data_IF_734251216789
#
_entry.id   IF_734251216789
#
_cell.length_a   1.000
_cell.length_b   1.000
_cell.length_c   1.000
_cell.angle_alpha   90.00
_cell.angle_beta   90.00
_cell.angle_gamma   90.00
#
_symmetry.space_group_name_H-M   'P 1'
#
loop_
_entity.id
_entity.type
_entity.pdbx_description
1 polymer ?
#
# COMPACT_ATOMS: atom_id res chain seq x y z
N UNK A 1 10.96 -36.34 8.36
CA UNK A 1 12.19 -35.97 7.96
C UNK A 1 12.08 -34.35 8.79
N UNK A 2 12.77 -33.56 9.33
CA UNK A 2 13.71 -32.27 9.37
C UNK A 2 12.66 -31.06 9.01
N UNK A 3 12.60 -31.69 7.86
CA UNK A 3 10.97 -30.61 7.03
C UNK A 3 9.76 -30.46 7.61
N UNK A 4 9.22 -32.05 7.47
CA UNK A 4 7.98 -32.14 8.57
C UNK A 4 7.96 -31.35 9.69
N UNK A 5 9.34 -31.19 10.35
CA UNK A 5 9.06 -31.19 11.73
C UNK A 5 9.53 -29.48 11.49
N UNK A 6 9.97 -29.00 10.78
CA UNK A 6 10.27 -27.56 10.70
C UNK A 6 8.76 -26.83 10.14
N UNK A 7 7.57 -27.22 9.46
CA UNK A 7 6.51 -27.29 9.21
C UNK A 7 5.06 -27.65 10.32
N UNK A 8 6.07 -27.64 11.50
CA UNK A 8 5.05 -28.55 12.55
C UNK A 8 3.85 -30.02 11.81
N UNK A 9 4.25 -30.55 10.88
CA UNK A 9 3.84 -31.55 10.05
C UNK A 9 4.63 -33.26 10.67
N UNK A 10 5.31 -33.26 12.14
CA UNK A 10 5.92 -34.07 12.02
C UNK A 10 5.00 -35.49 11.69
N UNK A 11 3.65 -35.30 12.68
CA UNK A 11 2.92 -36.46 12.52
C UNK A 11 2.27 -37.08 11.53
N UNK A 12 2.79 -36.32 10.07
CA UNK A 12 2.28 -36.75 8.95
C UNK A 12 2.89 -37.66 8.23
N UNK A 13 4.69 -38.16 8.25
CA UNK A 13 5.60 -38.90 8.05
C UNK A 13 4.80 -40.45 7.72
N UNK A 14 3.90 -40.89 8.84
CA UNK A 14 3.17 -42.08 8.24
C UNK A 14 1.33 -41.94 8.16
N UNK A 15 0.93 -40.78 7.73
CA UNK A 15 -0.40 -40.48 7.48
C UNK A 15 -0.82 -41.01 5.92
N UNK A 16 -1.36 -41.63 5.29
CA UNK A 16 -2.07 -42.00 3.98
C UNK A 16 -2.26 -40.20 3.64
N UNK A 17 -2.43 -40.39 2.39
CA UNK A 17 -2.56 -38.89 1.45
C UNK A 17 -4.34 -38.25 1.66
N UNK A 18 -5.53 -39.30 1.84
CA UNK A 18 -6.64 -39.50 1.74
C UNK A 18 -7.30 -38.94 3.81
N UNK A 19 -6.38 -38.91 4.39
CA UNK A 19 -6.39 -38.56 5.71
C UNK A 19 -5.98 -37.19 6.18
N UNK A 20 -5.14 -36.91 4.90
CA UNK A 20 -4.63 -35.46 5.14
C UNK A 20 -5.47 -34.31 4.69
N UNK A 21 -5.62 -33.42 5.82
CA UNK A 21 -6.20 -32.03 5.58
C UNK A 21 -6.03 -31.30 4.31
N UNK A 22 -7.07 -30.65 3.10
CA UNK A 22 -6.35 -29.53 2.32
C UNK A 22 -5.45 -28.49 2.71
N UNK A 23 -5.63 -28.44 3.65
CA UNK A 23 -4.39 -27.03 4.43
C UNK A 23 -2.68 -27.86 4.26
N UNK A 24 -2.95 -28.79 5.11
CA UNK A 24 -1.50 -29.91 5.14
C UNK A 24 -1.43 -29.90 3.84
N UNK A 25 -1.78 -30.70 3.18
CA UNK A 25 -1.71 -31.26 1.82
C UNK A 25 -1.34 -29.82 0.93
N UNK A 26 -1.26 -28.76 0.85
CA UNK A 26 -1.27 -27.97 0.49
C UNK A 26 0.39 -27.43 0.85
N UNK A 27 0.31 -27.34 2.21
CA UNK A 27 1.47 -27.39 2.73
C UNK A 27 2.70 -28.26 1.94
N UNK A 28 2.38 -29.49 2.07
CA UNK A 28 3.03 -30.96 1.38
C UNK A 28 3.60 -30.40 -0.34
N UNK A 29 2.67 -29.69 -0.84
CA UNK A 29 2.82 -29.04 -2.05
C UNK A 29 4.01 -28.34 -2.14
N UNK A 30 4.19 -27.29 -1.50
CA UNK A 30 4.42 -26.12 -1.32
C UNK A 30 6.44 -26.83 -0.72
N UNK A 31 6.41 -27.45 0.21
CA UNK A 31 7.17 -27.87 0.40
C UNK A 31 8.04 -28.55 -0.95
N UNK A 32 7.25 -29.62 -1.46
CA UNK A 32 7.82 -30.17 -2.83
C UNK A 32 8.82 -29.27 -3.41
N UNK A 33 7.93 -28.04 -3.86
CA UNK A 33 8.50 -27.48 -4.67
C UNK A 33 10.14 -26.76 -4.27
N UNK A 34 9.49 -26.49 -2.62
CA UNK A 34 10.90 -25.63 -2.17
C UNK A 34 12.37 -26.80 -2.17
N UNK A 35 11.90 -28.59 -2.43
CA UNK A 35 13.01 -29.27 -2.30
C UNK A 35 13.62 -29.40 -3.87
N UNK A 36 13.28 -28.85 -4.83
CA UNK A 36 13.51 -28.57 -6.18
C UNK A 36 14.62 -27.45 -6.19
N UNK A 37 14.54 -26.87 -5.32
CA UNK A 37 15.56 -25.66 -5.26
C UNK A 37 15.40 -24.73 -6.44
N UNK A 38 14.19 -24.28 -6.93
CA UNK A 38 13.99 -23.53 -8.05
C UNK A 38 15.01 -22.48 -8.45
N UNK A 39 15.52 -21.73 -9.34
CA UNK A 39 16.04 -20.75 -8.82
C UNK A 39 15.23 -19.53 -8.86
N UNK A 40 14.06 -19.34 -9.09
CA UNK A 40 12.80 -18.78 -8.52
C UNK A 40 11.48 -19.27 -8.39
N UNK A 41 11.34 -19.04 -7.01
CA UNK A 41 9.92 -19.61 -6.47
C UNK A 41 8.84 -18.91 -6.54
N UNK A 42 7.53 -18.69 -7.33
CA UNK A 42 6.88 -17.72 -7.23
C UNK A 42 5.38 -18.89 -6.68
N UNK A 43 4.62 -18.30 -5.51
CA UNK A 43 3.70 -18.61 -4.74
C UNK A 43 2.42 -17.74 -4.82
N UNK A 44 1.21 -18.07 -5.20
CA UNK A 44 0.23 -17.18 -5.94
C UNK A 44 -1.00 -17.37 -4.75
N UNK A 45 -1.28 -16.59 -3.93
CA UNK A 45 -2.13 -16.64 -2.47
C UNK A 45 -1.94 -17.74 -1.68
N UNK A 46 -0.66 -18.17 -1.18
CA UNK A 46 -0.24 -19.99 -0.51
C UNK A 46 -1.08 -20.21 0.54
N UNK A 47 -1.72 -19.10 1.43
CA UNK A 47 -2.33 -18.94 2.22
C UNK A 47 -3.90 -19.01 2.19
N UNK A 48 -4.14 -19.13 1.37
CA UNK A 48 -5.84 -19.56 0.92
C UNK A 48 -6.46 -20.41 1.43
N UNK A 49 -7.37 -20.63 1.91
CA UNK A 49 -7.88 -21.57 2.67
C UNK A 49 -6.99 -22.77 4.00
N UNK A 50 -5.95 -22.19 4.25
CA UNK A 50 -5.35 -22.52 5.52
C UNK A 50 -6.19 -21.94 6.78
N UNK A 51 -6.34 -23.13 7.74
CA UNK A 51 -6.21 -22.72 9.24
C UNK A 51 -4.94 -21.94 9.83
N UNK A 52 -5.11 -20.91 11.14
CA UNK A 52 -3.99 -20.66 11.47
C UNK A 52 -3.10 -21.22 11.89
N UNK A 53 -3.22 -23.12 12.42
CA UNK A 53 -2.07 -23.67 12.59
C UNK A 53 -0.98 -24.11 11.09
N UNK A 54 -1.99 -24.21 10.40
CA UNK A 54 -1.29 -24.43 9.04
C UNK A 54 -0.50 -23.06 8.31
N UNK A 55 -0.95 -21.84 8.58
CA UNK A 55 -0.60 -20.63 8.61
C UNK A 55 0.51 -20.18 8.70
N UNK A 56 0.85 -20.63 10.25
CA UNK A 56 2.07 -20.47 11.31
C UNK A 56 3.13 -21.53 10.51
N UNK A 57 2.45 -22.72 10.27
CA UNK A 57 3.55 -23.68 9.58
C UNK A 57 4.19 -23.27 8.09
N UNK A 58 3.25 -22.55 7.09
CA UNK A 58 3.56 -21.81 5.66
C UNK A 58 4.75 -20.81 6.41
N UNK A 59 4.52 -20.27 7.37
CA UNK A 59 5.49 -19.00 7.23
C UNK A 59 6.78 -19.30 8.14
N UNK A 60 7.05 -20.66 8.64
CA UNK A 60 7.97 -21.00 8.74
C UNK A 60 9.00 -21.90 7.91
N UNK A 61 7.90 -22.03 7.03
CA UNK A 61 8.46 -22.76 5.61
C UNK A 61 8.92 -21.94 4.85
N UNK A 62 8.43 -20.63 4.81
CA UNK A 62 8.78 -19.44 3.99
C UNK A 62 10.21 -18.98 4.93
N UNK A 63 9.94 -18.53 6.02
CA UNK A 63 11.11 -18.39 6.64
C UNK A 63 12.41 -19.23 6.87
N UNK A 64 12.16 -20.51 6.86
CA UNK A 64 13.33 -21.30 6.08
C UNK A 64 13.90 -21.79 5.08
N UNK A 65 12.99 -21.17 4.10
CA UNK A 65 14.05 -21.10 2.61
C UNK A 65 15.02 -20.14 2.19
N UNK A 66 15.75 -21.17 1.41
CA UNK A 66 16.93 -19.86 1.18
C UNK A 66 17.33 -19.47 -0.29
N UNK A 67 16.37 -20.10 -0.91
CA UNK A 67 16.07 -19.96 -2.42
C UNK A 67 15.70 -18.41 -2.60
N UNK A 68 15.78 -18.09 -4.06
CA UNK A 68 14.65 -16.35 -4.20
C UNK A 68 13.07 -17.16 -3.99
N UNK A 69 12.47 -16.18 -3.61
CA UNK A 69 10.95 -16.19 -3.89
C UNK A 69 10.12 -14.89 -4.30
N UNK A 70 9.23 -15.13 -4.34
CA UNK A 70 8.53 -13.97 -4.60
C UNK A 70 6.78 -14.93 -4.69
N UNK A 71 6.49 -14.15 -3.39
CA UNK A 71 4.89 -14.35 -3.14
C UNK A 71 3.95 -13.65 -2.82
N UNK A 72 2.78 -13.56 -3.79
CA UNK A 72 1.72 -12.92 -3.79
C UNK A 72 0.54 -13.09 -2.52
N UNK A 73 0.46 -11.97 -1.62
CA UNK A 73 -0.47 -12.60 -0.75
C UNK A 73 -0.99 -10.99 -0.53
N UNK A 74 -2.46 -11.27 0.29
CA UNK A 74 -2.91 -9.88 1.12
C UNK A 74 -2.97 -10.30 2.30
N UNK A 75 -2.60 -11.65 2.68
CA UNK A 75 -2.41 -12.24 4.82
C UNK A 75 -1.48 -11.24 4.93
N UNK A 76 -2.09 -10.25 5.96
CA UNK A 76 -1.13 -9.45 6.64
C UNK A 76 -0.42 -10.46 7.74
N UNK A 77 -0.71 -11.40 7.93
CA UNK A 77 0.32 -12.21 9.40
C UNK A 77 1.54 -12.20 8.50
N UNK A 78 1.42 -13.29 7.04
CA UNK A 78 2.66 -13.66 6.42
C UNK A 78 3.39 -12.05 5.82
N UNK A 79 2.79 -11.46 5.73
CA UNK A 79 3.41 -9.79 5.18
C UNK A 79 4.06 -9.52 6.09
N UNK A 80 4.06 -9.07 7.49
CA UNK A 80 4.65 -8.91 8.87
C UNK A 80 5.45 -9.80 9.03
N UNK A 81 5.34 -11.27 9.09
CA UNK A 81 6.15 -12.19 9.87
C UNK A 81 7.47 -12.42 8.91
N UNK A 82 7.19 -13.05 7.27
CA UNK A 82 7.67 -13.50 6.54
C UNK A 82 8.85 -12.64 5.55
N UNK A 83 8.47 -11.28 5.07
CA UNK A 83 9.24 -10.95 4.44
C UNK A 83 9.41 -8.97 5.01
N UNK A 84 10.59 -9.08 4.48
CA UNK A 84 11.20 -7.54 4.33
C UNK A 84 11.39 -6.57 3.52
N UNK A 85 10.69 -7.42 2.44
CA UNK A 85 10.90 -6.03 1.05
C UNK A 85 9.38 -6.48 0.56
N UNK A 86 8.64 -5.78 0.30
CA UNK A 86 7.36 -5.22 -0.62
C UNK A 86 7.58 -4.47 -1.84
N UNK A 87 6.81 -5.38 -3.18
CA UNK A 87 6.36 -5.13 -4.31
C UNK A 87 5.23 -4.37 -4.00
N UNK A 88 4.72 -3.43 -4.57
CA UNK A 88 3.35 -2.80 -4.43
C UNK A 88 3.44 -2.26 -6.22
N UNK A 89 1.97 -2.99 -6.71
CA UNK A 89 1.70 -2.38 -8.05
C UNK A 89 0.47 -1.78 -8.23
N UNK A 90 0.48 -0.67 -8.36
CA UNK A 90 -0.49 0.07 -8.68
C UNK A 90 -0.91 0.27 -10.03
N UNK A 91 -2.08 1.15 -10.68
CA UNK A 91 -2.09 1.34 -12.49
C UNK A 91 -1.27 0.81 -13.26
N UNK A 92 -0.37 -0.16 -12.94
CA UNK A 92 0.92 -0.33 -13.58
C UNK A 92 2.02 -0.41 -13.57
N UNK A 93 2.23 0.17 -12.34
CA UNK A 93 3.76 0.39 -11.93
C UNK A 93 3.73 -0.07 -10.48
N UNK A 94 5.40 -0.27 -10.98
CA UNK A 94 6.05 -1.19 -9.74
C UNK A 94 6.64 -0.34 -9.11
N UNK A 95 6.07 -0.51 -7.69
CA UNK A 95 6.78 0.39 -6.49
C UNK A 95 7.77 -0.61 -5.88
N UNK A 96 9.19 -0.75 -5.34
CA UNK A 96 10.16 -1.21 -4.45
C UNK A 96 10.03 -0.93 -2.83
N UNK A 97 9.90 -1.47 -1.93
CA UNK A 97 9.83 -0.78 -0.43
C UNK A 97 10.31 -1.65 0.12
N UNK A 98 11.64 -1.70 0.83
CA UNK A 98 12.36 -1.91 1.56
C UNK A 98 12.10 -1.82 3.36
N UNK A 99 11.43 -3.03 3.56
CA UNK A 99 10.85 -3.13 4.96
C UNK A 99 9.54 -3.73 5.20
N UNK A 100 9.19 -3.93 6.67
CA UNK A 100 8.27 -5.02 6.81
C UNK A 100 6.74 -3.78 6.32
N UNK A 101 5.63 -5.12 6.00
CA UNK A 101 4.69 -4.02 5.44
C UNK A 101 3.61 -3.29 6.21
N UNK A 102 3.93 -3.50 8.15
CA UNK A 102 3.39 -2.26 8.72
C UNK A 102 4.42 -0.78 8.53
N UNK A 103 5.70 -1.23 7.89
CA UNK A 103 6.70 0.10 7.58
C UNK A 103 6.04 0.86 6.29
N UNK A 104 5.94 -0.22 5.33
CA UNK A 104 5.05 0.23 4.36
C UNK A 104 4.35 1.02 4.15
N UNK A 105 2.92 0.46 5.21
CA UNK A 105 1.42 0.45 5.42
C UNK A 105 1.72 2.39 5.95
N UNK A 106 2.27 2.35 6.65
CA UNK A 106 2.67 3.61 7.49
C UNK A 106 3.00 4.72 6.66
N UNK A 107 4.39 4.14 5.57
CA UNK A 107 4.72 5.48 4.49
C UNK A 107 3.22 5.68 3.74
N UNK A 108 2.80 4.97 2.87
CA UNK A 108 1.66 5.32 2.35
C UNK A 108 0.44 5.83 2.81
N UNK A 109 0.08 5.73 3.84
CA UNK A 109 -0.66 7.13 4.82
C UNK A 109 -0.27 7.84 5.18
N UNK A 110 1.21 7.96 5.62
CA UNK A 110 1.81 9.89 5.71
C UNK A 110 1.76 10.31 4.37
N UNK A 111 2.18 9.70 3.19
CA UNK A 111 1.66 10.25 1.47
C UNK A 111 0.62 10.43 1.61
N UNK A 112 -0.40 10.15 1.97
CA UNK A 112 -1.84 10.18 1.34
C UNK A 112 -2.47 11.46 2.52
N UNK A 113 -1.40 11.40 3.98
CA UNK A 113 -2.12 12.49 4.99
C UNK A 113 -1.59 13.73 4.03
N UNK A 114 -0.12 13.84 4.19
CA UNK A 114 0.58 15.20 3.41
C UNK A 114 -0.35 15.39 2.12
N UNK A 115 -0.57 15.00 1.09
CA UNK A 115 -1.43 15.19 0.54
C UNK A 115 -2.75 15.69 0.48
N UNK A 116 -3.57 15.22 1.39
CA UNK A 116 -4.93 15.73 2.18
C UNK A 116 -4.44 16.68 2.45
N UNK A 117 -3.49 17.19 3.61
CA UNK A 117 -3.47 18.44 4.39
C UNK A 117 -3.19 19.71 3.17
N UNK A 118 -1.95 19.10 1.95
CA UNK A 118 -1.39 20.22 1.17
C UNK A 118 -2.77 20.80 -0.28
N UNK A 119 -3.90 19.89 0.22
CA UNK A 119 -5.03 20.06 -0.55
C UNK A 119 -6.23 20.95 0.26
N UNK A 120 -5.92 20.36 1.48
CA UNK A 120 -6.96 21.38 2.31
C UNK A 120 -6.34 22.81 2.29
N UNK A 121 -4.77 23.07 2.68
CA UNK A 121 -4.41 24.50 2.72
C UNK A 121 -4.57 25.15 1.56
N UNK A 122 -4.58 24.21 0.02
CA UNK A 122 -4.69 25.33 -1.41
C UNK A 122 -6.10 25.76 -1.61
N UNK A 123 -6.98 24.73 -0.74
CA UNK A 123 -8.54 25.19 -0.97
C UNK A 123 -8.90 26.41 0.36
N UNK A 124 -8.09 26.94 0.81
CA UNK A 124 -8.45 27.42 1.90
C UNK A 124 -7.71 28.53 1.57
N UNK A 125 -6.73 28.79 1.16
CA UNK A 125 -5.80 29.88 -0.26
C UNK A 125 -6.76 30.37 -0.73
N UNK A 126 -7.44 29.59 -1.70
CA UNK A 126 -8.46 30.00 -2.69
C UNK A 126 -9.50 30.65 -2.07
N UNK A 127 -9.99 29.95 -1.41
CA UNK A 127 -11.39 30.85 -0.19
C UNK A 127 -11.34 31.78 0.47
N UNK A 128 -9.87 32.11 0.66
CA UNK A 128 -9.62 33.08 1.63
C UNK A 128 -9.20 34.51 0.32
N UNK A 129 -9.04 33.98 -0.88
CA UNK A 129 -8.43 35.06 -1.74
C UNK A 129 -9.64 35.31 -2.56
N UNK A 130 -10.83 34.38 -2.79
CA UNK A 130 -11.85 34.98 -3.16
C UNK A 130 -12.84 35.50 -2.28
N UNK A 131 -12.73 35.61 -0.76
CA UNK A 131 -13.55 36.33 -0.24
C UNK A 131 -13.30 37.81 -0.25
N UNK A 132 -11.83 37.76 -0.21
CA UNK A 132 -11.19 39.06 -0.56
C UNK A 132 -10.99 39.84 -1.66
N UNK A 133 -11.36 39.45 -3.17
CA UNK A 133 -11.98 40.01 -4.34
C UNK A 133 -13.14 40.06 -4.37
N UNK A 134 -14.36 39.55 -3.47
CA UNK A 134 -15.80 39.94 -3.39
C UNK A 134 -15.66 41.17 -2.37
N UNK A 135 -14.89 41.41 -1.30
CA UNK A 135 -14.84 42.66 -0.64
C UNK A 135 -14.73 43.26 -1.14
N UNK A 136 -13.52 43.91 -2.03
CA UNK A 136 -12.54 44.44 -2.86
C UNK A 136 -13.66 45.14 -4.29
N UNK A 137 -14.68 44.05 -4.48
CA UNK A 137 -15.69 44.30 -5.62
C UNK A 137 -16.75 45.31 -4.81
N UNK A 138 -17.02 44.80 -3.69
CA UNK A 138 -18.22 45.60 -3.00
C UNK A 138 -17.61 46.77 -3.06
N UNK A 139 -16.61 47.33 -2.47
CA UNK A 139 -15.90 48.61 -2.15
C UNK A 139 -15.83 48.90 -3.35
N UNK A 140 -15.39 48.63 -4.46
CA UNK A 140 -15.34 49.47 -5.92
C UNK A 140 -16.64 49.96 -6.01
N UNK A 141 -17.72 48.82 -6.00
CA UNK A 141 -19.11 49.34 -6.37
C UNK A 141 -19.47 50.76 -5.42
N UNK A 142 -19.02 51.00 -4.32
CA UNK A 142 -19.41 51.79 -3.82
C UNK A 142 -19.16 53.40 -3.81
N UNK A 143 -17.61 52.94 -4.44
CA UNK A 143 -16.65 54.36 -4.60
C UNK A 143 -16.24 53.92 -5.72
N UNK A 144 -15.78 54.91 -6.69
CA UNK A 144 -15.03 54.97 -8.05
C UNK A 144 -13.91 55.44 -7.87
N UNK A 145 -13.16 54.43 -7.20
CA UNK A 145 -11.33 54.81 -7.32
C UNK A 145 -10.65 53.68 -8.16
N UNK A 146 -9.89 54.42 -9.21
CA UNK A 146 -9.20 53.67 -9.93
C UNK A 146 -7.94 52.21 -9.17
N UNK A 147 -7.88 53.23 -8.01
CA UNK A 147 -7.02 52.09 -7.15
C UNK A 147 -7.54 51.03 -6.82
N UNK A 148 -8.82 50.83 -6.10
CA UNK A 148 -9.38 49.98 -6.02
C UNK A 148 -9.76 48.99 -7.04
N UNK A 149 -9.93 49.63 -8.20
CA UNK A 149 -10.11 48.52 -9.60
C UNK A 149 -8.76 47.90 -9.74
N UNK A 150 -7.58 48.81 -9.90
CA UNK A 150 -6.27 47.92 -9.56
C UNK A 150 -5.96 46.65 -9.18
N UNK A 151 -6.44 46.97 -7.51
CA UNK A 151 -6.09 45.88 -6.40
C UNK A 151 -7.27 44.60 -6.96
N UNK A 152 -8.90 44.96 -7.26
CA UNK A 152 -9.43 43.52 -7.72
C UNK A 152 -8.69 43.22 -9.03
N UNK A 153 -8.35 43.44 -9.70
CA UNK A 153 -7.83 42.63 -11.23
C UNK A 153 -6.64 42.31 -10.62
N UNK A 154 -5.74 42.75 -9.44
CA UNK A 154 -4.63 41.77 -9.59
C UNK A 154 -4.73 40.53 -8.27
N UNK A 155 -6.04 41.04 -7.36
CA UNK A 155 -6.60 39.69 -6.46
C UNK A 155 -6.99 38.62 -7.47
N UNK A 156 -7.87 39.21 -8.10
CA UNK A 156 -8.37 38.04 -9.44
C UNK A 156 -7.62 37.47 -10.05
N UNK A 157 -6.37 37.80 -10.95
CA UNK A 157 -5.40 37.20 -11.59
C UNK A 157 -4.91 35.83 -10.46
N UNK A 158 -4.38 36.04 -9.45
CA UNK A 158 -4.22 35.55 -8.19
C UNK A 158 -4.79 34.57 -7.95
N UNK A 159 -6.50 34.66 -7.95
CA UNK A 159 -7.25 33.84 -7.59
C UNK A 159 -7.10 32.32 -8.57
N UNK A 160 -7.22 33.00 -10.37
CA UNK A 160 -7.30 32.36 -11.56
C UNK A 160 -6.36 31.47 -11.61
N UNK A 161 -4.76 32.17 -10.89
CA UNK A 161 -3.35 30.70 -10.94
C UNK A 161 -3.48 29.78 -10.08
N UNK A 162 -4.22 30.28 -8.64
CA UNK A 162 -4.66 29.42 -8.19
C UNK A 162 -5.36 28.02 -8.27
N UNK A 163 -7.03 28.55 -9.11
CA UNK A 163 -7.63 27.88 -9.53
C UNK A 163 -7.24 26.90 -10.58
N UNK A 164 -6.14 27.74 -11.50
CA UNK A 164 -5.42 27.09 -12.59
C UNK A 164 -4.22 25.54 -11.93
N UNK A 165 -3.63 25.98 -11.06
CA UNK A 165 -2.68 24.86 -10.34
C UNK A 165 -3.43 23.67 -9.54
N UNK A 166 -4.95 23.72 -9.03
CA UNK A 166 -5.47 22.73 -8.47
C UNK A 166 -5.96 22.03 -9.38
N UNK A 167 -6.52 22.62 -11.03
CA UNK A 167 -7.02 21.76 -11.90
C UNK A 167 -5.98 20.62 -12.33
N UNK A 168 -4.56 21.14 -12.28
CA UNK A 168 -3.63 20.56 -12.75
C UNK A 168 -2.73 19.37 -12.45
N UNK A 169 -3.14 19.77 -10.71
CA UNK A 169 -2.86 18.35 -9.38
C UNK A 169 -3.47 17.20 -9.41
#
# INVERSE_FOLDING_TARGET
SKQLAAAGMSGLADTKLHEISGGEYKLLQIMREMLLAPDLLILDEPDAFLDFGNLAGLCQLINGYKGTMLVITHNRYLLNHCFNKILHLENGDLQEFDGTYTEYRCSILREKLALKLQNIEEQDEIARTQEMVDILRKRASEKVNPVIGRSVNAKQSQLDRLVARQIKA
#
